data_IF_181163022523
#
_entry.id   IF_181163022523
#
_cell.length_a   1.000
_cell.length_b   1.000
_cell.length_c   1.000
_cell.angle_alpha   90.00
_cell.angle_beta   90.00
_cell.angle_gamma   90.00
#
_symmetry.space_group_name_H-M   'P 1'
#
loop_
_entity.id
_entity.type
_entity.pdbx_description
1 polymer ?
#
# COMPACT_ATOMS: atom_id res chain seq x y z
N UNK A 1 -50.86 -9.56 -2.74
CA UNK A 1 -49.40 -9.58 -3.20
C UNK A 1 -48.79 -11.02 -3.15
N UNK A 2 -48.64 -11.47 -1.97
CA UNK A 2 -47.69 -12.58 -1.70
C UNK A 2 -47.67 -13.51 -3.03
N UNK A 3 -48.71 -13.91 -4.00
CA UNK A 3 -48.58 -14.65 -5.01
C UNK A 3 -47.85 -14.01 -6.07
N UNK A 4 -47.96 -12.76 -5.96
CA UNK A 4 -47.15 -12.05 -7.12
C UNK A 4 -45.68 -12.14 -7.19
N UNK A 5 -45.30 -11.78 -6.13
CA UNK A 5 -43.81 -11.79 -5.22
C UNK A 5 -43.19 -13.50 -5.36
N UNK A 6 -43.96 -14.43 -4.99
CA UNK A 6 -43.87 -16.13 -5.56
C UNK A 6 -43.55 -16.08 -7.13
N UNK A 7 -44.33 -15.36 -7.55
CA UNK A 7 -43.99 -15.63 -9.29
C UNK A 7 -42.61 -15.05 -9.86
N UNK A 8 -42.51 -13.68 -9.47
CA UNK A 8 -41.18 -13.26 -9.92
C UNK A 8 -40.59 -14.03 -9.35
N UNK A 9 -40.30 -14.47 -8.17
CA UNK A 9 -38.87 -15.09 -7.84
C UNK A 9 -38.60 -16.21 -8.05
N UNK A 10 -39.94 -17.32 -8.61
CA UNK A 10 -39.76 -18.13 -9.37
C UNK A 10 -39.03 -18.24 -10.79
N UNK A 11 -39.39 -16.61 -11.45
CA UNK A 11 -38.49 -16.57 -12.58
C UNK A 11 -37.27 -16.17 -12.48
N UNK A 12 -37.11 -15.32 -11.47
CA UNK A 12 -35.73 -15.02 -11.06
C UNK A 12 -34.83 -16.24 -10.85
N UNK A 13 -35.48 -17.02 -10.16
CA UNK A 13 -34.60 -18.42 -9.65
C UNK A 13 -33.26 -18.70 -10.16
N UNK A 14 -33.66 -19.04 -11.74
CA UNK A 14 -32.51 -19.62 -12.54
C UNK A 14 -30.90 -18.52 -13.00
N UNK A 15 -31.42 -17.21 -12.55
CA UNK A 15 -30.71 -16.45 -12.68
C UNK A 15 -29.75 -16.52 -11.46
N UNK A 16 -30.52 -16.74 -10.00
CA UNK A 16 -29.86 -16.38 -9.10
C UNK A 16 -28.57 -17.39 -8.80
N UNK A 17 -28.42 -18.73 -9.14
CA UNK A 17 -26.87 -18.93 -9.47
C UNK A 17 -26.19 -18.51 -10.04
N UNK A 18 -26.41 -17.88 -11.52
CA UNK A 18 -25.68 -17.04 -12.41
C UNK A 18 -24.82 -16.32 -11.95
N UNK A 19 -26.12 -15.07 -10.81
CA UNK A 19 -25.53 -13.63 -10.31
C UNK A 19 -24.20 -14.89 -9.52
N UNK A 20 -24.56 -15.14 -8.81
CA UNK A 20 -23.79 -16.12 -7.07
C UNK A 20 -22.50 -16.51 -8.03
N UNK A 21 -22.67 -17.04 -9.40
CA UNK A 21 -21.22 -17.17 -10.26
C UNK A 21 -20.75 -16.19 -10.67
N UNK A 22 -21.84 -15.06 -10.78
CA UNK A 22 -20.85 -13.76 -11.17
C UNK A 22 -19.98 -12.98 -9.82
N UNK A 23 -20.62 -13.54 -9.51
CA UNK A 23 -19.57 -12.97 -7.77
C UNK A 23 -18.64 -13.69 -7.10
N UNK A 24 -18.75 -15.06 -7.61
CA UNK A 24 -17.51 -16.49 -7.05
C UNK A 24 -16.47 -15.89 -7.80
N UNK A 25 -15.38 -15.70 -7.42
CA UNK A 25 -14.05 -15.75 -7.77
C UNK A 25 -13.91 -17.30 -8.68
N UNK A 26 -13.68 -17.68 -9.60
CA UNK A 26 -13.10 -18.76 -10.17
C UNK A 26 -12.38 -19.58 -9.20
N UNK A 27 -12.73 -20.42 -8.43
CA UNK A 27 -12.06 -21.42 -8.14
C UNK A 27 -11.53 -22.39 -9.09
N UNK A 28 -10.33 -21.91 -9.92
CA UNK A 28 -9.54 -22.86 -10.57
C UNK A 28 -8.20 -23.07 -10.56
N UNK A 29 -8.36 -24.36 -10.12
CA UNK A 29 -6.68 -24.95 -10.19
C UNK A 29 -5.69 -24.46 -11.44
N UNK A 30 -5.02 -23.63 -11.36
CA UNK A 30 -4.12 -23.34 -11.83
C UNK A 30 -2.89 -23.44 -11.66
N UNK A 31 -2.55 -25.02 -12.60
CA UNK A 31 -1.00 -25.46 -12.64
C UNK A 31 -0.08 -24.42 -12.53
N UNK A 32 0.37 -24.19 -11.32
CA UNK A 32 1.91 -23.48 -10.76
C UNK A 32 2.26 -22.90 -9.64
N UNK A 33 1.20 -21.79 -8.90
CA UNK A 33 0.96 -21.11 -7.97
C UNK A 33 -0.16 -20.73 -7.50
N UNK A 34 -1.10 -20.44 -6.28
CA UNK A 34 -2.78 -20.37 -6.03
C UNK A 34 -2.70 -18.28 -6.54
N UNK A 35 -3.76 -18.63 -7.06
CA UNK A 35 -4.01 -17.09 -7.62
C UNK A 35 -3.96 -16.24 -6.50
N UNK A 36 -4.42 -16.36 -5.38
CA UNK A 36 -4.64 -15.56 -4.34
C UNK A 36 -2.94 -15.14 -3.75
N UNK A 37 -2.43 -15.96 -3.70
CA UNK A 37 -0.75 -16.08 -3.39
C UNK A 37 -0.22 -15.32 -4.71
N UNK A 38 -0.59 -15.20 -6.00
CA UNK A 38 0.19 -13.72 -6.79
C UNK A 38 -0.57 -12.75 -6.91
N UNK A 39 -1.61 -12.72 -6.78
CA UNK A 39 -2.16 -11.22 -6.47
C UNK A 39 -1.84 -10.15 -5.49
N UNK A 40 -1.83 -11.27 -4.25
CA UNK A 40 -1.37 -10.43 -3.10
C UNK A 40 0.23 -9.94 -3.31
N UNK A 41 0.97 -10.98 -4.12
CA UNK A 41 2.39 -10.88 -4.32
C UNK A 41 2.65 -9.87 -5.07
N UNK A 42 1.91 -10.01 -5.73
CA UNK A 42 1.63 -8.03 -7.06
C UNK A 42 1.30 -7.11 -6.36
N UNK A 43 0.65 -7.08 -5.30
CA UNK A 43 -0.08 -5.94 -5.01
C UNK A 43 0.95 -5.60 -3.72
N UNK A 44 1.91 -6.47 -2.95
CA UNK A 44 2.93 -5.56 -2.06
C UNK A 44 4.06 -5.35 -2.76
N UNK A 45 4.29 -6.09 -4.11
CA UNK A 45 5.54 -5.93 -4.86
C UNK A 45 5.24 -4.10 -5.63
N UNK A 46 4.23 -4.08 -5.90
CA UNK A 46 3.85 -2.15 -6.32
C UNK A 46 3.72 -1.36 -5.03
N UNK A 47 2.60 -1.47 -4.16
CA UNK A 47 3.03 -1.13 -3.20
C UNK A 47 4.71 -0.76 -2.54
N UNK A 48 5.38 -1.72 -2.70
CA UNK A 48 6.57 -1.58 -1.95
C UNK A 48 7.81 -1.08 -3.06
N UNK A 49 7.22 -0.80 -4.10
CA UNK A 49 7.98 0.22 -5.28
C UNK A 49 7.80 1.72 -5.27
N UNK A 50 6.71 1.94 -4.87
CA UNK A 50 5.85 2.93 -4.71
C UNK A 50 6.75 3.89 -3.30
N UNK A 51 6.73 3.07 -2.69
CA UNK A 51 7.13 3.49 -0.78
C UNK A 51 8.88 3.72 -0.94
N UNK A 52 9.37 2.85 -1.89
CA UNK A 52 10.62 3.34 -2.01
C UNK A 52 11.11 4.75 -2.76
N UNK A 53 9.97 5.11 -3.47
CA UNK A 53 9.70 6.49 -4.24
C UNK A 53 9.68 7.21 -3.30
N UNK A 54 8.51 7.11 -2.04
CA UNK A 54 7.45 7.94 -1.84
C UNK A 54 8.64 7.89 -0.69
N UNK A 55 9.23 7.30 -0.04
CA UNK A 55 10.27 7.54 1.51
C UNK A 55 11.10 8.47 1.34
N UNK A 56 11.92 8.04 0.01
CA UNK A 56 13.30 9.36 0.24
C UNK A 56 12.71 10.69 -0.40
N UNK A 57 11.66 10.76 -1.01
CA UNK A 57 11.43 12.26 -1.58
C UNK A 57 10.65 12.38 -0.81
N UNK A 58 9.55 12.20 0.08
CA UNK A 58 9.17 12.82 1.24
C UNK A 58 10.24 13.45 2.42
N UNK A 59 10.85 11.94 2.79
CA UNK A 59 12.07 12.43 3.88
C UNK A 59 12.94 13.74 3.20
N UNK A 60 13.18 13.75 1.83
CA UNK A 60 13.96 14.78 1.79
C UNK A 60 13.52 16.23 1.65
N UNK A 61 11.94 16.74 1.32
CA UNK A 61 11.22 17.37 1.50
C UNK A 61 11.62 17.71 2.57
N UNK A 62 11.07 17.05 3.73
CA UNK A 62 10.62 17.77 4.97
C UNK A 62 12.20 18.06 5.72
N UNK A 63 13.43 17.31 5.72
CA UNK A 63 14.49 17.84 5.63
C UNK A 63 14.80 19.34 4.52
N UNK A 64 14.50 19.71 3.77
CA UNK A 64 14.13 20.89 2.84
C UNK A 64 13.56 21.76 3.64
N UNK A 65 12.35 21.61 4.03
CA UNK A 65 11.47 22.11 5.12
C UNK A 65 12.40 22.79 6.25
N UNK A 66 12.81 22.14 7.05
CA UNK A 66 13.30 22.05 8.10
C UNK A 66 14.93 22.84 8.20
N UNK A 67 15.27 22.44 6.96
CA UNK A 67 16.75 23.32 6.69
C UNK A 67 16.27 24.73 6.27
N UNK A 68 15.14 25.35 5.20
CA UNK A 68 14.61 26.41 5.15
C UNK A 68 14.40 27.26 6.52
N UNK A 69 13.26 26.68 7.06
CA UNK A 69 13.26 27.56 8.27
C UNK A 69 14.09 27.49 9.28
N UNK A 70 15.43 26.88 9.88
CA UNK A 70 16.18 27.07 10.37
C UNK A 70 17.34 28.16 9.58
N UNK A 71 16.84 28.59 7.96
CA UNK A 71 17.72 29.67 8.03
C UNK A 71 16.95 31.11 7.86
N UNK A 72 15.78 31.07 8.37
CA UNK A 72 15.07 32.02 8.43
C UNK A 72 14.46 32.52 10.27
N UNK A 73 15.59 31.38 10.87
CA UNK A 73 15.12 31.67 12.77
C UNK A 73 16.36 32.75 13.03
N UNK A 74 16.86 34.13 12.18
CA UNK A 74 17.60 35.06 12.21
C UNK A 74 18.88 34.73 13.18
N UNK A 75 19.31 33.32 13.11
CA UNK A 75 20.44 32.87 14.01
C UNK A 75 20.32 32.29 15.57
N UNK A 76 18.95 32.57 15.80
CA UNK A 76 18.81 31.53 17.19
C UNK A 76 19.28 30.54 17.46
N UNK A 77 19.76 30.29 18.29
CA UNK A 77 20.60 28.92 18.86
C UNK A 77 19.53 27.82 19.11
N UNK A 78 18.91 28.11 19.73
CA UNK A 78 17.31 27.01 20.22
C UNK A 78 16.85 26.64 19.05
N UNK A 79 16.00 27.49 18.27
CA UNK A 79 15.37 26.85 17.38
C UNK A 79 16.26 26.42 16.24
N UNK A 80 17.21 26.72 15.70
CA UNK A 80 17.94 26.04 15.03
C UNK A 80 18.73 24.64 15.35
N UNK A 81 18.82 24.56 16.87
CA UNK A 81 18.48 22.96 17.16
C UNK A 81 17.54 21.93 17.30
N UNK A 82 16.51 22.78 17.36
CA UNK A 82 15.30 22.21 17.19
C UNK A 82 15.32 21.55 15.77
N UNK A 83 14.98 22.27 14.82
CA UNK A 83 15.23 22.19 13.46
C UNK A 83 16.50 21.06 13.02
N UNK A 84 17.71 21.43 13.47
CA UNK A 84 18.84 20.03 13.12
C UNK A 84 18.15 18.92 13.96
N UNK A 85 17.98 18.82 15.38
CA UNK A 85 17.02 17.28 15.95
C UNK A 85 16.07 16.55 14.82
N UNK A 86 15.10 17.68 14.23
CA UNK A 86 13.67 17.09 13.61
C UNK A 86 14.42 16.42 12.16
N UNK A 87 15.56 17.50 11.46
CA UNK A 87 16.22 16.90 10.24
C UNK A 87 16.88 15.67 10.21
N UNK A 88 17.63 15.28 11.46
CA UNK A 88 18.49 13.87 11.89
C UNK A 88 16.79 12.95 12.13
N UNK A 89 16.22 13.23 12.84
CA UNK A 89 15.40 12.33 12.97
C UNK A 89 14.46 11.70 11.67
N UNK A 90 14.22 12.64 10.74
CA UNK A 90 13.52 12.42 9.60
C UNK A 90 14.76 11.95 8.95
N UNK A 91 15.71 12.04 8.61
CA UNK A 91 16.59 11.26 8.05
C UNK A 91 16.84 9.65 8.81
N UNK A 92 16.86 9.47 10.34
CA UNK A 92 16.72 7.90 10.50
C UNK A 92 15.44 7.25 10.24
N UNK A 93 14.29 8.24 10.06
CA UNK A 93 12.99 7.51 10.22
C UNK A 93 13.00 7.50 8.69
N UNK A 94 13.48 7.99 7.62
CA UNK A 94 13.18 7.75 6.20
C UNK A 94 14.41 6.13 6.08
N UNK A 95 15.68 6.34 6.85
CA UNK A 95 16.60 4.89 6.57
C UNK A 95 15.79 3.75 7.03
N UNK A 96 14.93 3.88 8.02
CA UNK A 96 14.12 2.51 8.83
C UNK A 96 13.54 2.45 7.71
N UNK A 97 12.41 3.07 7.36
CA UNK A 97 11.51 2.99 6.27
C UNK A 97 11.68 2.39 4.99
N UNK A 98 13.02 3.46 4.50
CA UNK A 98 13.75 2.24 3.15
C UNK A 98 14.41 0.81 3.39
N UNK A 99 14.74 0.79 4.43
CA UNK A 99 14.96 -0.68 4.68
C UNK A 99 14.36 -1.64 5.15
N UNK A 100 13.24 -1.26 5.95
CA UNK A 100 12.10 -2.03 5.97
C UNK A 100 11.35 -2.45 4.90
N UNK A 101 10.88 -1.64 4.18
CA UNK A 101 10.28 -1.33 2.68
C UNK A 101 11.27 -2.83 1.40
N UNK A 102 12.23 -2.47 1.55
CA UNK A 102 13.59 -3.21 0.95
C UNK A 102 13.80 -4.76 1.02
N UNK A 103 13.70 -4.78 2.43
CA UNK A 103 14.02 -6.19 3.18
C UNK A 103 12.37 -7.13 2.39
N UNK A 104 11.38 -6.49 2.90
CA UNK A 104 9.99 -6.93 1.99
C UNK A 104 9.79 -7.07 0.67
N UNK A 105 10.59 -6.44 -0.27
CA UNK A 105 10.99 -6.66 -1.26
C UNK A 105 11.71 -7.64 -1.72
N UNK A 106 12.86 -7.73 -1.32
CA UNK A 106 13.46 -8.75 -1.26
C UNK A 106 12.94 -10.45 -0.26
N UNK A 107 12.18 -10.39 0.28
CA UNK A 107 11.28 -11.43 0.65
C UNK A 107 10.40 -11.59 -0.12
N UNK A 108 9.25 -11.06 -1.15
CA UNK A 108 8.49 -10.93 -1.81
C UNK A 108 9.39 -11.73 -3.49
N UNK A 109 10.49 -11.03 -3.66
CA UNK A 109 11.16 -11.95 -4.79
C UNK A 109 11.46 -13.33 -4.55
N UNK A 110 11.59 -14.26 -3.00
CA UNK A 110 11.05 -15.23 -3.39
C UNK A 110 9.77 -15.94 -3.92
N UNK A 111 8.93 -14.97 -3.99
CA UNK A 111 7.56 -15.46 -4.27
C UNK A 111 6.98 -15.29 -5.95
N UNK A 112 7.85 -14.15 -6.47
CA UNK A 112 7.85 -14.38 -7.95
C UNK A 112 8.97 -14.87 -8.42
N UNK A 113 8.54 -15.91 -9.29
CA UNK A 113 9.23 -16.76 -10.19
C UNK A 113 9.61 -15.61 -11.44
#
# INVERSE_FOLDING_TARGET
MLRKIAATMKKASPYVPVILLAFARAAFAASGQPQIVTGAVNLLNDATSWLLGIIPAGSGAAIGYHALMKQMSDGDPATAAHHNRAMRNVLIGGAIGESAVGITKVFLSYFGG
#
